data_IF_593451261037
#
_entry.id   IF_593451261037
#
_cell.length_a   1.000
_cell.length_b   1.000
_cell.length_c   1.000
_cell.angle_alpha   90.00
_cell.angle_beta   90.00
_cell.angle_gamma   90.00
#
_symmetry.space_group_name_H-M   'P 1'
#
loop_
_entity.id
_entity.type
_entity.pdbx_description
1 polymer ?
#
# COMPACT_ATOMS: atom_id res chain seq x y z
N UNK A 1 7.04 -0.42 52.42
CA UNK A 1 7.04 0.49 51.49
C UNK A 1 6.09 -0.02 50.33
N UNK A 2 4.56 0.67 49.84
CA UNK A 2 3.19 0.10 49.44
C UNK A 2 3.87 -0.16 48.23
N UNK A 3 4.25 -1.66 47.43
CA UNK A 3 4.75 -1.73 46.36
C UNK A 3 3.29 -1.59 45.11
N UNK A 4 2.13 -1.40 45.91
CA UNK A 4 0.86 -1.55 45.15
C UNK A 4 0.43 0.09 44.90
N UNK A 5 1.10 0.62 45.41
CA UNK A 5 1.03 2.48 45.47
C UNK A 5 1.94 2.74 44.46
N UNK A 6 3.06 2.02 44.35
CA UNK A 6 4.12 2.37 43.13
C UNK A 6 3.83 2.09 41.73
N UNK A 7 3.39 0.25 41.71
CA UNK A 7 2.79 0.07 40.54
C UNK A 7 1.33 0.73 40.52
N UNK A 8 0.51 1.42 40.60
CA UNK A 8 -0.36 2.06 40.11
C UNK A 8 -0.38 3.23 39.70
N UNK A 9 0.73 4.19 40.09
CA UNK A 9 1.67 5.29 40.08
C UNK A 9 2.15 5.46 38.20
N UNK A 10 2.96 4.12 38.29
CA UNK A 10 3.77 3.82 37.20
C UNK A 10 2.56 3.36 36.03
N UNK A 11 1.42 2.71 36.22
CA UNK A 11 0.51 2.23 35.21
C UNK A 11 -0.10 3.68 35.00
N UNK A 12 -0.39 4.44 35.80
CA UNK A 12 -1.18 6.12 35.16
C UNK A 12 0.07 6.36 34.42
N UNK A 13 1.50 6.66 34.76
CA UNK A 13 2.59 7.29 33.69
C UNK A 13 2.76 6.18 32.49
N UNK A 14 2.36 5.06 32.61
CA UNK A 14 2.51 4.32 31.32
C UNK A 14 1.14 4.72 30.05
N UNK A 15 -0.09 5.02 30.72
CA UNK A 15 -1.46 5.56 30.22
C UNK A 15 -1.00 6.93 29.59
N UNK A 16 -0.03 7.58 30.46
CA UNK A 16 0.26 8.79 30.11
C UNK A 16 0.87 8.86 28.57
N UNK A 17 1.86 7.93 29.07
CA UNK A 17 3.02 7.61 27.65
C UNK A 17 2.21 7.45 26.69
N UNK A 18 1.60 6.34 26.54
CA UNK A 18 0.72 5.56 25.35
C UNK A 18 -0.56 6.95 24.76
N UNK A 19 -0.85 7.65 25.71
CA UNK A 19 -1.95 8.58 25.36
C UNK A 19 -0.87 10.33 24.34
N UNK A 20 0.19 10.05 24.80
CA UNK A 20 1.42 11.43 24.32
C UNK A 20 1.51 10.31 22.81
N UNK A 21 1.83 9.11 23.04
CA UNK A 21 2.10 8.36 21.59
C UNK A 21 1.28 8.65 20.35
N UNK A 22 -0.05 8.47 21.41
CA UNK A 22 -0.95 7.79 19.74
C UNK A 22 -1.34 9.67 19.21
N UNK A 23 -0.88 10.54 19.73
CA UNK A 23 -1.47 12.15 19.16
C UNK A 23 -0.19 12.48 17.74
N UNK A 24 0.32 11.29 17.87
CA UNK A 24 1.65 12.05 16.68
C UNK A 24 1.59 11.50 15.24
N UNK A 25 0.53 10.52 14.82
CA UNK A 25 0.07 10.81 13.75
C UNK A 25 -1.27 10.29 13.86
N UNK A 26 -1.87 11.49 13.35
CA UNK A 26 -2.92 11.55 12.79
C UNK A 26 -3.70 11.33 11.65
N UNK A 27 -4.69 10.58 11.08
CA UNK A 27 -4.94 10.48 9.35
C UNK A 27 -6.28 10.34 9.42
N UNK A 28 -6.48 9.75 7.92
CA UNK A 28 -8.01 9.50 7.74
C UNK A 28 -7.50 8.25 6.79
N UNK A 29 -8.68 7.52 6.54
CA UNK A 29 -8.47 6.32 5.51
C UNK A 29 -9.29 7.11 4.47
N UNK A 30 -9.26 6.76 2.88
CA UNK A 30 -9.84 6.75 1.98
C UNK A 30 -9.91 5.81 1.16
N UNK A 31 -10.63 5.24 0.11
CA UNK A 31 -10.83 4.17 -1.01
C UNK A 31 -11.23 5.04 -2.15
N UNK A 32 -10.20 4.76 -3.16
CA UNK A 32 -9.96 5.03 -4.33
C UNK A 32 -9.66 4.01 -5.87
N UNK A 33 -10.57 4.15 -6.65
CA UNK A 33 -10.53 3.19 -7.46
C UNK A 33 -9.10 2.99 -8.09
N UNK A 34 -8.38 2.28 -8.63
CA UNK A 34 -6.67 2.11 -9.23
C UNK A 34 -6.83 2.61 -10.55
N UNK A 35 -7.85 2.93 -11.40
CA UNK A 35 -7.93 3.94 -12.13
C UNK A 35 -7.70 5.22 -11.72
N UNK A 36 -8.18 5.76 -10.85
CA UNK A 36 -7.57 7.09 -10.42
C UNK A 36 -6.11 7.23 -10.22
N UNK A 37 -5.45 6.45 -9.87
CA UNK A 37 -3.92 6.44 -9.53
C UNK A 37 -3.30 6.18 -11.45
N UNK A 38 -3.74 5.74 -11.89
CA UNK A 38 -3.59 5.19 -13.37
C UNK A 38 -3.32 6.94 -14.05
N UNK A 39 -4.35 7.70 -13.87
CA UNK A 39 -4.13 8.81 -14.81
C UNK A 39 -2.83 9.64 -14.49
N UNK A 40 -2.48 9.73 -13.19
CA UNK A 40 -1.43 10.47 -12.03
C UNK A 40 -0.25 10.41 -12.51
N UNK A 41 -0.04 8.72 -12.40
CA UNK A 41 1.38 7.94 -12.62
C UNK A 41 1.92 8.28 -13.80
N UNK A 42 3.34 8.81 -14.31
CA UNK A 42 3.63 8.55 -15.22
C UNK A 42 4.37 6.97 -15.52
N UNK A 43 4.66 6.60 -16.23
CA UNK A 43 5.45 5.27 -17.10
C UNK A 43 7.10 5.73 -16.62
N UNK A 44 7.42 6.84 -16.86
CA UNK A 44 8.59 7.24 -16.37
C UNK A 44 9.22 7.42 -15.06
N UNK A 45 8.04 7.69 -13.99
CA UNK A 45 8.05 7.58 -12.44
C UNK A 45 7.59 6.33 -12.52
N UNK A 46 7.22 5.25 -12.52
CA UNK A 46 7.28 4.02 -12.47
C UNK A 46 9.15 3.37 -12.32
N UNK A 47 9.28 3.67 -13.68
CA UNK A 47 10.46 3.19 -14.30
C UNK A 47 11.68 3.41 -13.63
N UNK A 48 11.77 4.75 -12.68
CA UNK A 48 12.60 5.54 -12.26
C UNK A 48 12.55 5.04 -10.45
N UNK A 49 12.00 4.71 -9.73
CA UNK A 49 11.04 4.00 -8.50
C UNK A 49 10.96 2.94 -8.21
N UNK A 50 10.32 1.78 -9.17
CA UNK A 50 10.08 0.81 -9.24
C UNK A 50 11.36 -0.28 -9.08
N UNK A 51 11.97 -0.88 -7.72
CA UNK A 51 12.42 -1.42 -7.36
C UNK A 51 12.26 -3.10 -7.37
N UNK A 52 11.35 -3.24 -7.31
CA UNK A 52 10.65 -5.02 -7.70
C UNK A 52 10.89 -5.82 -8.75
N UNK A 53 11.27 -6.77 -8.43
CA UNK A 53 11.81 -7.87 -10.05
C UNK A 53 10.87 -8.04 -10.63
N UNK A 54 10.34 -8.53 -11.44
CA UNK A 54 9.26 -9.42 -12.32
C UNK A 54 8.98 -10.48 -11.27
N UNK A 55 9.36 -10.99 -10.60
CA UNK A 55 8.95 -11.99 -10.02
C UNK A 55 8.12 -11.63 -8.35
N UNK A 56 8.72 -10.49 -8.02
CA UNK A 56 7.91 -9.90 -7.16
C UNK A 56 6.97 -9.35 -7.07
N UNK A 57 6.65 -8.53 -8.37
CA UNK A 57 5.94 -7.82 -9.52
C UNK A 57 4.46 -9.14 -9.42
N UNK A 58 5.14 -9.97 -10.31
CA UNK A 58 3.70 -11.48 -10.28
C UNK A 58 3.22 -11.30 -9.24
N UNK A 59 4.01 -11.95 -8.53
CA UNK A 59 3.10 -12.23 -7.10
C UNK A 59 2.23 -11.64 -6.77
N UNK A 60 2.75 -10.45 -6.69
CA UNK A 60 1.49 -9.37 -5.76
C UNK A 60 0.61 -9.03 -6.89
N UNK A 61 0.71 -9.17 -8.35
CA UNK A 61 -0.52 -9.24 -8.94
C UNK A 61 -1.36 -10.44 -9.22
N UNK A 62 -0.84 -11.70 -8.90
CA UNK A 62 -1.63 -13.05 -8.34
C UNK A 62 -2.41 -12.31 -7.48
N UNK A 63 -1.68 -12.52 -6.00
CA UNK A 63 -2.66 -11.68 -5.12
C UNK A 63 -3.54 -10.96 -5.01
N UNK A 64 -3.65 -10.03 -6.20
CA UNK A 64 -4.55 -9.07 -6.58
C UNK A 64 -5.80 -9.92 -7.50
N UNK A 65 -5.42 -10.84 -8.10
CA UNK A 65 -6.34 -11.47 -9.20
C UNK A 65 -7.00 -12.72 -8.77
N UNK A 66 -6.38 -13.28 -6.83
CA UNK A 66 -7.19 -14.13 -6.33
C UNK A 66 -7.88 -12.76 -5.31
N UNK A 67 -8.36 -11.61 -5.11
CA UNK A 67 -8.89 -10.94 -4.58
C UNK A 67 -8.50 -10.60 -3.24
N UNK A 68 -7.01 -10.96 -2.85
CA UNK A 68 -6.78 -10.51 -1.52
C UNK A 68 -6.72 -8.47 -1.25
N UNK A 69 -7.02 -7.95 -0.22
CA UNK A 69 -6.93 -6.98 0.06
C UNK A 69 -5.79 -6.36 0.42
N UNK A 70 -4.79 -6.90 -0.33
CA UNK A 70 -3.43 -5.99 -0.36
C UNK A 70 -2.58 -4.82 -0.61
N UNK A 71 -3.93 -4.02 -1.73
CA UNK A 71 -3.57 -2.79 -2.12
C UNK A 71 -4.04 -1.65 -1.34
N UNK A 72 -2.77 -1.74 -0.47
CA UNK A 72 -2.78 0.06 0.21
C UNK A 72 -1.22 0.72 0.01
N UNK A 73 -1.65 2.09 0.27
CA UNK A 73 -0.64 2.69 -0.24
C UNK A 73 -0.74 4.04 1.20
N UNK A 74 0.48 4.97 1.51
CA UNK A 74 0.04 6.09 2.43
C UNK A 74 0.42 6.99 1.68
N UNK A 75 -0.03 8.04 1.69
CA UNK A 75 0.03 9.03 0.92
C UNK A 75 -0.03 10.95 2.46
N UNK A 76 1.22 11.60 2.23
CA UNK A 76 0.80 13.01 2.92
C UNK A 76 -0.38 13.75 2.48
N UNK A 77 -0.13 14.81 3.33
CA UNK A 77 -1.26 15.78 3.07
C UNK A 77 -1.28 16.27 1.59
N UNK A 78 0.03 16.34 0.69
CA UNK A 78 0.02 17.08 -0.82
C UNK A 78 -0.41 15.68 -1.81
N UNK A 79 -1.07 14.53 -1.41
CA UNK A 79 -0.76 13.03 -2.04
C UNK A 79 0.20 13.07 -2.70
N UNK A 80 2.27 12.98 -2.00
CA UNK A 80 2.82 12.19 -2.01
C UNK A 80 3.03 10.80 -1.39
N UNK A 81 3.32 10.11 -2.02
CA UNK A 81 3.15 8.38 -1.81
C UNK A 81 4.55 8.79 -0.87
N UNK A 82 4.25 8.35 0.45
CA UNK A 82 5.29 7.67 1.39
C UNK A 82 5.49 6.52 1.74
N UNK A 83 4.59 5.61 1.29
CA UNK A 83 4.26 4.06 1.40
C UNK A 83 3.38 3.32 0.31
N UNK A 84 3.82 2.01 0.33
CA UNK A 84 2.78 1.65 -0.76
C UNK A 84 3.54 1.79 -2.59
N UNK A 85 4.55 2.36 -2.56
CA UNK A 85 5.02 3.00 -4.05
C UNK A 85 4.89 1.66 -5.07
N UNK A 86 5.75 0.81 -4.42
CA UNK A 86 5.95 -0.76 -5.06
C UNK A 86 4.39 -1.33 -5.57
N UNK A 87 3.93 -1.52 -4.85
CA UNK A 87 2.28 -2.24 -4.99
C UNK A 87 1.65 -0.96 -5.72
N UNK A 88 1.60 0.11 -5.78
CA UNK A 88 0.65 1.08 -6.95
C UNK A 88 1.30 0.69 -8.06
N UNK A 89 2.72 0.80 -7.67
CA UNK A 89 3.32 1.07 -9.14
C UNK A 89 3.49 -0.14 -10.10
N UNK A 90 3.69 -1.35 -9.21
CA UNK A 90 3.45 -2.81 -9.86
C UNK A 90 2.05 -3.24 -10.98
N UNK A 91 0.67 -2.37 -10.17
CA UNK A 91 -0.13 -2.54 -10.46
C UNK A 91 -0.60 -1.81 -11.82
N UNK A 92 0.08 -0.63 -11.74
CA UNK A 92 -0.38 0.33 -12.70
C UNK A 92 0.51 -0.13 -14.36
N UNK A 93 1.68 -0.60 -13.90
CA UNK A 93 2.93 -1.28 -15.01
C UNK A 93 2.56 -2.68 -15.45
N UNK A 94 1.71 -3.19 -14.80
CA UNK A 94 0.97 -4.30 -15.01
C UNK A 94 -0.36 -3.93 -15.95
N UNK A 95 -1.27 -3.18 -16.10
CA UNK A 95 -2.34 -2.15 -16.48
C UNK A 95 -1.83 -1.86 -17.43
N UNK A 96 -0.62 -0.99 -17.83
CA UNK A 96 0.03 -0.28 -18.76
C UNK A 96 0.42 -1.42 -19.72
N UNK A 97 0.78 -2.61 -19.41
CA UNK A 97 1.20 -3.99 -20.36
C UNK A 97 2.51 -4.30 -20.27
N UNK A 98 3.70 -3.47 -19.36
CA UNK A 98 4.73 -3.43 -19.25
C UNK A 98 5.34 -5.08 -17.91
N UNK A 99 4.36 -5.47 -18.03
CA UNK A 99 4.67 -6.37 -16.76
C UNK A 99 4.12 -7.93 -17.79
N UNK A 100 4.94 -8.91 -17.58
CA UNK A 100 4.38 -10.22 -18.54
C UNK A 100 4.75 -10.75 -16.98
N UNK A 101 3.59 -11.64 -16.84
CA UNK A 101 3.44 -12.36 -15.65
C UNK A 101 4.41 -13.78 -15.29
N UNK A 102 5.16 -14.17 -14.76
CA UNK A 102 6.12 -15.40 -14.32
C UNK A 102 6.27 -15.51 -12.61
N UNK A 103 6.35 -17.21 -12.63
CA UNK A 103 6.77 -17.76 -12.16
C UNK A 103 5.88 -18.11 -10.76
N UNK A 104 4.32 -17.67 -11.06
CA UNK A 104 2.99 -18.19 -10.24
C UNK A 104 3.06 -19.55 -10.35
N UNK A 105 2.05 -19.79 -8.78
CA UNK A 105 2.20 -20.99 -8.73
C UNK A 105 0.63 -21.05 -8.58
N UNK A 106 0.06 -20.37 -8.02
CA UNK A 106 -1.83 -20.50 -7.86
C UNK A 106 -2.59 -20.29 -9.37
N UNK A 107 -2.44 -19.60 -10.07
CA UNK A 107 -2.90 -18.90 -11.06
C UNK A 107 -1.95 -19.26 -12.27
N UNK A 108 -1.33 -20.81 -12.62
CA UNK A 108 -0.30 -20.97 -13.46
C UNK A 108 -0.51 -21.04 -14.48
N UNK A 109 -1.71 -20.58 -14.74
CA UNK A 109 -2.08 -20.45 -16.14
C UNK A 109 -2.32 -19.05 -16.58
N UNK A 110 -1.90 -17.93 -15.62
CA UNK A 110 -1.35 -16.58 -16.08
C UNK A 110 0.06 -16.37 -16.19
N UNK A 111 0.94 -17.48 -16.29
CA UNK A 111 2.17 -16.96 -16.48
C UNK A 111 2.27 -16.99 -18.09
N UNK A 112 3.22 -15.52 -18.63
CA UNK A 112 3.40 -15.33 -19.66
C UNK A 112 2.46 -14.40 -20.84
N UNK A 113 1.40 -13.90 -19.71
CA UNK A 113 0.20 -13.18 -20.51
C UNK A 113 0.59 -11.86 -19.48
N UNK A 114 0.05 -10.75 -20.41
CA UNK A 114 -0.11 -9.14 -19.83
C UNK A 114 -1.31 -8.83 -19.89
N UNK A 115 -1.63 -7.61 -18.82
CA UNK A 115 -3.11 -7.31 -18.62
C UNK A 115 -3.77 -7.05 -19.98
N UNK A 116 -3.41 -6.67 -21.13
CA UNK A 116 -4.09 -7.05 -22.28
C UNK A 116 -4.64 -8.13 -22.78
N UNK A 117 -3.69 -9.13 -22.05
CA UNK A 117 -4.42 -10.84 -22.40
C UNK A 117 -5.75 -11.47 -21.95
N UNK A 118 -6.27 -10.61 -21.23
CA UNK A 118 -7.16 -10.72 -19.74
C UNK A 118 -8.50 -10.46 -20.69
N UNK A 119 -9.54 -11.08 -20.76
CA UNK A 119 -10.71 -10.83 -20.44
C UNK A 119 -11.16 -9.23 -20.43
N UNK A 120 -12.01 -8.28 -21.35
CA UNK A 120 -12.43 -7.12 -21.11
C UNK A 120 -13.24 -7.08 -19.84
N UNK A 121 -13.99 -8.21 -19.51
CA UNK A 121 -14.56 -7.96 -18.01
C UNK A 121 -13.64 -7.94 -16.84
N UNK A 122 -12.40 -9.03 -17.13
CA UNK A 122 -11.30 -8.77 -15.95
C UNK A 122 -10.61 -7.54 -16.09
N UNK A 123 -10.44 -7.10 -16.89
CA UNK A 123 -9.70 -6.20 -17.02
C UNK A 123 -10.16 -4.32 -16.45
N UNK A 124 -11.67 -4.91 -16.44
CA UNK A 124 -12.67 -3.88 -16.14
C UNK A 124 -12.72 -3.96 -14.60
N UNK A 125 -12.46 -5.47 -14.31
CA UNK A 125 -12.93 -5.59 -12.57
C UNK A 125 -11.49 -5.03 -11.72
N UNK A 126 -10.49 -5.40 -12.55
CA UNK A 126 -9.01 -5.01 -12.56
C UNK A 126 -8.71 -3.33 -11.34
N UNK A 127 -9.40 -2.81 -12.71
CA UNK A 127 -9.06 -1.47 -12.67
C UNK A 127 -9.82 -0.67 -11.84
N UNK A 128 -10.75 -1.65 -11.67
CA UNK A 128 -12.13 -0.62 -10.24
C UNK A 128 -11.87 -1.56 -9.15
N UNK A 129 -10.51 -2.29 -9.14
CA UNK A 129 -10.04 -2.65 -7.51
C UNK A 129 -9.59 -1.22 -6.71
N UNK A 130 -10.26 -1.54 -5.63
CA UNK A 130 -10.19 -0.57 -4.25
C UNK A 130 -8.72 -0.30 -4.11
N UNK A 131 -8.32 1.02 -3.67
CA UNK A 131 -6.81 1.46 -3.37
C UNK A 131 -7.07 1.76 -2.07
N UNK A 132 -6.78 1.01 -1.13
CA UNK A 132 -6.67 1.63 0.75
C UNK A 132 -5.55 2.76 0.73
N UNK A 133 -6.28 3.59 1.17
CA UNK A 133 -5.08 5.17 1.28
C UNK A 133 -5.11 5.70 2.25
N UNK A 134 -4.11 5.99 3.16
CA UNK A 134 -3.92 6.47 4.53
C UNK A 134 -3.39 7.95 4.26
N UNK A 135 -4.29 8.75 4.15
CA UNK A 135 -4.05 9.65 3.90
C UNK A 135 -3.50 10.90 5.81
N UNK A 136 -2.07 11.20 5.69
CA UNK A 136 -1.34 11.62 6.54
C UNK A 136 -2.44 13.14 6.95
N UNK A 137 -2.41 13.59 7.97
CA UNK A 137 -2.98 14.73 8.57
C UNK A 137 -1.45 15.78 8.49
N UNK A 138 -2.18 17.12 7.70
CA UNK A 138 -0.89 17.79 7.86
C UNK A 138 -0.24 18.13 8.59
N UNK A 139 -0.41 17.99 10.54
CA UNK A 139 0.48 18.31 11.60
C UNK A 139 0.95 16.81 11.95
N UNK A 140 1.06 15.94 11.22
CA UNK A 140 1.26 14.54 11.24
C UNK A 140 2.93 14.49 10.54
N UNK A 141 3.94 13.55 11.77
CA UNK A 141 5.26 13.60 11.38
C UNK A 141 5.28 12.15 10.60
N UNK A 142 5.41 12.25 9.25
CA UNK A 142 5.28 11.33 7.80
C UNK A 142 6.98 10.23 8.87
N UNK A 143 8.05 10.98 9.17
CA UNK A 143 8.58 9.96 9.52
C UNK A 143 8.23 8.97 10.31
N UNK A 144 7.38 9.22 11.61
CA UNK A 144 7.19 8.31 12.70
C UNK A 144 6.93 7.12 12.10
N UNK A 145 5.58 7.49 10.28
CA UNK A 145 5.21 6.26 9.41
C UNK A 145 6.48 4.92 9.48
N UNK A 146 7.32 5.45 8.81
CA UNK A 146 8.20 5.28 7.99
C UNK A 146 9.39 4.36 9.46
N UNK A 147 9.25 4.84 10.87
CA UNK A 147 10.40 4.33 11.38
C UNK A 147 9.69 2.75 11.84
N UNK A 148 8.24 2.88 11.82
CA UNK A 148 7.69 1.57 12.87
C UNK A 148 6.99 0.34 11.47
N UNK A 149 6.93 1.39 10.29
CA UNK A 149 6.54 0.07 9.35
C UNK A 149 7.53 -0.77 7.94
N UNK A 150 9.04 -0.37 8.23
CA UNK A 150 9.74 -0.94 7.06
C UNK A 150 9.91 -1.98 7.87
#
# INVERSE_FOLDING_TARGET
MNLQSDKIKQQELIETDIQEGRKKVDYNTVEYPLEFFIEQISQKQIDDELNWDTRQQSYFIESLLMGLPVLNIVIDSNENIIDGKQKLYTTINFVNGHLKLENLNKLSTLNGFHFQDLLLSRQRKFKRMTVRTIVLSPSSDASYWLNYQS
#
